data_IF_792655407177
#
_entry.id   IF_792655407177
#
_cell.length_a   1.000
_cell.length_b   1.000
_cell.length_c   1.000
_cell.angle_alpha   90.00
_cell.angle_beta   90.00
_cell.angle_gamma   90.00
#
_symmetry.space_group_name_H-M   'P 1'
#
loop_
_entity.id
_entity.type
_entity.pdbx_description
1 polymer ?
#
# COMPACT_ATOMS: atom_id res chain seq x y z
N UNK A 1 -22.41 9.09 -12.60
CA UNK A 1 -21.27 9.07 -13.94
C UNK A 1 -20.91 8.09 -14.30
N UNK A 2 -21.47 7.98 -15.75
CA UNK A 2 -20.81 7.24 -16.92
C UNK A 2 -19.70 7.66 -17.20
N UNK A 3 -18.51 6.83 -16.82
CA UNK A 3 -17.27 6.93 -17.55
C UNK A 3 -16.80 5.76 -18.57
N UNK A 4 -16.75 5.76 -19.54
CA UNK A 4 -16.54 5.06 -20.85
C UNK A 4 -15.22 4.53 -20.22
N UNK A 5 -14.76 3.47 -19.93
CA UNK A 5 -14.02 2.62 -19.68
C UNK A 5 -14.23 1.08 -19.12
N UNK A 6 -12.93 1.14 -19.53
CA UNK A 6 -12.90 -1.15 -19.87
C UNK A 6 -12.12 -1.35 -18.76
N UNK A 7 -12.20 -2.41 -17.90
CA UNK A 7 -11.31 -2.81 -16.74
C UNK A 7 -11.13 -4.76 -17.01
N UNK A 8 -10.33 -5.11 -16.40
CA UNK A 8 -9.67 -6.00 -17.08
C UNK A 8 -9.55 -6.70 -15.95
N UNK A 9 -9.22 -7.84 -15.07
CA UNK A 9 -8.64 -8.56 -13.50
C UNK A 9 -7.51 -8.82 -14.19
N UNK A 10 -5.72 -8.95 -13.78
CA UNK A 10 -4.87 -9.15 -14.34
C UNK A 10 -4.80 -11.05 -13.29
N UNK A 11 -4.45 -10.21 -11.85
CA UNK A 11 -4.37 -11.20 -10.95
C UNK A 11 -4.56 -10.65 -9.75
N UNK A 12 -4.89 -11.52 -8.99
CA UNK A 12 -4.84 -11.26 -7.07
C UNK A 12 -3.51 -11.14 -6.51
N UNK A 13 -3.51 -10.45 -6.00
CA UNK A 13 -1.68 -10.49 -5.27
C UNK A 13 -1.98 -11.05 -3.62
N UNK A 14 -1.61 -11.96 -2.91
CA UNK A 14 -1.81 -12.25 -1.69
C UNK A 14 -1.66 -11.53 -0.48
N UNK A 15 -2.19 -11.60 0.58
CA UNK A 15 -2.18 -10.95 1.74
C UNK A 15 -1.17 -9.50 1.67
N UNK A 16 -1.39 -8.62 1.95
CA UNK A 16 -0.24 -7.11 2.68
C UNK A 16 0.14 -7.47 4.02
N UNK A 17 1.64 -6.80 3.83
CA UNK A 17 2.27 -6.78 5.45
C UNK A 17 1.58 -5.88 6.01
N UNK A 18 1.36 -5.75 7.65
CA UNK A 18 1.23 -4.92 8.38
C UNK A 18 2.36 -3.81 8.00
N UNK A 19 3.11 -4.19 8.02
CA UNK A 19 4.76 -3.07 7.42
C UNK A 19 5.46 -3.09 8.48
N UNK A 20 6.33 -2.15 8.36
CA UNK A 20 7.44 -2.30 9.24
C UNK A 20 7.59 -1.34 10.03
N UNK A 21 8.69 -1.24 11.21
CA UNK A 21 8.58 -0.47 12.40
C UNK A 21 9.94 -0.34 12.43
N UNK A 22 10.63 0.67 13.73
CA UNK A 22 11.52 1.42 14.19
C UNK A 22 12.04 0.44 15.51
N UNK A 23 11.30 0.22 15.82
CA UNK A 23 10.63 -0.58 17.12
C UNK A 23 9.43 -1.79 17.34
N UNK A 24 9.92 -2.44 17.98
CA UNK A 24 8.56 -3.77 18.64
C UNK A 24 7.19 -3.09 18.71
N UNK A 25 6.24 -3.40 18.29
CA UNK A 25 4.93 -2.92 18.81
C UNK A 25 4.36 -4.70 19.49
N UNK A 26 3.84 -4.02 20.55
CA UNK A 26 3.44 -4.84 21.52
C UNK A 26 1.51 -4.66 21.89
N UNK A 27 1.43 -3.61 21.39
CA UNK A 27 0.00 -3.47 21.55
C UNK A 27 -0.75 -2.42 20.49
N UNK A 28 -1.87 -2.23 20.57
CA UNK A 28 -2.48 -1.16 19.84
C UNK A 28 -1.64 0.66 20.25
N UNK A 29 -1.88 0.80 21.27
CA UNK A 29 -1.15 1.55 21.85
C UNK A 29 0.23 2.10 21.39
N UNK A 30 1.30 1.43 21.29
CA UNK A 30 2.34 1.62 20.66
C UNK A 30 2.41 2.00 19.61
N UNK A 31 1.27 1.43 18.64
CA UNK A 31 1.26 1.45 17.19
C UNK A 31 0.59 3.01 16.96
N UNK A 32 0.01 3.45 17.99
CA UNK A 32 -0.39 4.60 18.04
C UNK A 32 0.35 5.92 17.73
N UNK A 33 1.75 5.80 18.55
CA UNK A 33 2.56 6.46 18.52
C UNK A 33 3.61 6.75 17.33
N UNK A 34 3.18 5.97 16.05
CA UNK A 34 4.20 6.72 15.39
C UNK A 34 3.28 7.12 13.65
N UNK A 35 3.70 7.75 13.29
CA UNK A 35 3.15 8.46 12.04
C UNK A 35 3.43 7.55 10.65
N UNK A 36 2.61 6.67 10.55
CA UNK A 36 2.19 5.62 9.85
C UNK A 36 2.06 5.85 8.35
N UNK A 37 2.74 5.23 7.36
CA UNK A 37 2.46 5.22 5.87
C UNK A 37 1.77 4.48 5.82
N UNK A 38 0.46 4.43 4.80
CA UNK A 38 -0.68 3.94 4.20
C UNK A 38 -0.56 4.32 2.72
N UNK A 39 -1.28 3.28 2.16
CA UNK A 39 -1.74 3.62 0.60
C UNK A 39 -2.82 4.70 1.05
N UNK A 40 -2.92 5.23 -0.03
CA UNK A 40 -4.33 6.61 -0.04
C UNK A 40 -5.55 5.58 -0.19
N UNK A 41 -6.83 6.31 0.24
CA UNK A 41 -7.80 5.56 0.37
C UNK A 41 -8.42 4.92 0.84
N UNK A 42 -9.67 3.50 0.55
CA UNK A 42 -10.02 3.11 2.11
C UNK A 42 -9.03 2.75 2.62
N UNK A 43 -7.95 1.87 2.68
CA UNK A 43 -6.69 1.19 3.78
C UNK A 43 -6.06 2.65 4.63
N UNK A 44 -5.86 4.02 4.13
CA UNK A 44 -5.98 5.04 4.81
C UNK A 44 -6.47 5.37 6.02
N UNK A 45 -7.97 5.52 4.94
CA UNK A 45 -9.03 6.13 6.27
C UNK A 45 -8.94 4.86 7.67
N UNK A 46 -9.41 3.34 7.13
CA UNK A 46 -9.57 2.52 8.45
C UNK A 46 -8.45 2.61 9.42
N UNK A 47 -7.30 2.93 8.90
CA UNK A 47 -6.01 3.43 10.37
C UNK A 47 -6.71 4.43 10.76
N UNK A 48 -6.85 5.65 10.56
CA UNK A 48 -7.84 6.74 11.11
C UNK A 48 -8.72 6.73 11.86
N UNK A 49 -9.74 5.62 11.48
CA UNK A 49 -10.66 5.27 12.56
C UNK A 49 -9.85 4.68 13.48
N UNK A 50 -9.28 4.12 13.69
CA UNK A 50 -8.33 2.96 14.87
C UNK A 50 -7.75 3.83 15.90
N UNK A 51 -7.30 5.33 15.33
CA UNK A 51 -6.88 6.32 16.04
C UNK A 51 -4.97 6.29 15.62
N UNK A 52 -4.86 5.89 14.69
CA UNK A 52 -3.51 5.64 13.75
C UNK A 52 -3.25 6.84 12.98
N UNK A 53 -2.19 8.10 13.59
CA UNK A 53 -1.57 8.65 12.60
C UNK A 53 -1.24 8.40 11.12
N UNK A 54 -2.31 8.25 10.01
CA UNK A 54 -1.79 7.65 9.21
C UNK A 54 -1.34 8.50 7.55
N UNK A 55 -0.58 8.58 6.72
CA UNK A 55 -0.04 9.55 5.72
C UNK A 55 -0.29 8.50 4.52
N UNK A 56 -0.79 9.34 3.84
CA UNK A 56 -1.23 8.46 2.16
C UNK A 56 -0.20 8.81 1.42
N UNK A 57 0.84 8.18 1.18
CA UNK A 57 2.04 8.62 -0.12
C UNK A 57 2.22 7.75 -1.27
N UNK A 58 2.68 7.79 -2.04
CA UNK A 58 3.68 7.25 -3.09
C UNK A 58 4.68 6.38 -2.57
N UNK A 59 5.16 5.06 -3.34
CA UNK A 59 6.01 4.35 -2.75
C UNK A 59 7.74 5.04 -2.66
N UNK A 60 7.80 5.49 -3.87
CA UNK A 60 8.75 6.14 -4.11
C UNK A 60 9.28 7.41 -2.89
N UNK A 61 8.06 7.76 -2.51
CA UNK A 61 8.21 8.71 -1.78
C UNK A 61 8.93 8.21 0.04
N UNK A 62 8.60 6.92 0.61
CA UNK A 62 8.56 6.31 1.50
C UNK A 62 9.99 6.38 2.06
N UNK A 63 10.83 5.83 1.63
CA UNK A 63 12.03 5.37 1.90
C UNK A 63 13.10 7.27 2.45
N UNK A 64 12.86 8.52 1.64
CA UNK A 64 12.97 9.71 1.78
C UNK A 64 12.30 10.12 2.66
N UNK A 65 10.94 9.84 3.18
CA UNK A 65 10.28 10.40 4.14
C UNK A 65 10.53 9.75 5.80
N UNK A 66 11.08 8.65 5.17
CA UNK A 66 11.57 7.48 6.35
C UNK A 66 13.27 8.31 7.11
N UNK A 67 13.74 8.73 6.33
CA UNK A 67 15.27 9.13 6.40
C UNK A 67 14.99 10.51 6.97
N UNK A 68 13.97 11.38 6.20
CA UNK A 68 13.39 12.36 7.27
C UNK A 68 13.34 12.95 8.11
N UNK A 69 12.17 11.59 8.63
CA UNK A 69 11.60 11.87 9.77
C UNK A 69 10.59 12.03 9.71
N UNK A 70 9.70 12.21 8.37
CA UNK A 70 8.21 12.84 7.98
C UNK A 70 7.27 11.16 8.46
N UNK A 71 7.68 10.40 8.38
CA UNK A 71 6.93 9.27 9.16
C UNK A 71 7.86 8.73 9.57
N UNK A 72 7.08 7.80 10.89
CA UNK A 72 8.15 7.22 11.15
C UNK A 72 8.50 5.49 11.32
N UNK A 73 6.98 4.92 10.35
CA UNK A 73 6.57 3.77 10.08
C UNK A 73 5.98 3.63 8.63
N UNK A 74 6.15 2.58 8.07
CA UNK A 74 5.17 2.08 6.64
C UNK A 74 5.08 0.96 6.84
N UNK A 75 3.83 1.05 5.28
CA UNK A 75 3.44 -0.64 4.90
C UNK A 75 3.53 0.11 3.42
N UNK A 76 4.15 -1.28 2.32
CA UNK A 76 4.11 -1.03 1.37
C UNK A 76 3.36 -2.23 0.46
N UNK A 77 3.34 -2.98 0.80
CA UNK A 77 3.11 -4.58 -0.36
C UNK A 77 3.20 -5.63 0.79
N UNK A 78 4.38 -6.01 0.43
CA UNK A 78 4.93 -7.77 0.73
C UNK A 78 5.92 -7.82 1.07
N UNK A 79 6.86 -9.23 1.19
CA UNK A 79 8.06 -9.02 1.75
C UNK A 79 9.55 -9.20 0.58
N UNK A 80 8.69 -9.59 -0.76
CA UNK A 80 9.75 -9.40 -1.99
C UNK A 80 10.11 -7.66 -2.28
N UNK A 81 8.73 -7.03 -2.65
CA UNK A 81 8.60 -5.57 -2.98
C UNK A 81 9.39 -5.13 -1.38
N UNK A 82 9.16 -5.21 -0.51
CA UNK A 82 9.90 -4.36 0.67
C UNK A 82 11.13 -4.55 0.77
N UNK A 83 11.44 -5.58 0.61
CA UNK A 83 12.90 -5.73 0.50
C UNK A 83 13.41 -4.95 -1.12
N UNK A 84 13.08 -4.77 -2.37
CA UNK A 84 13.44 -4.38 -2.82
C UNK A 84 13.80 -2.43 -2.62
N UNK A 85 12.89 -2.40 -1.80
CA UNK A 85 12.88 -0.68 -1.72
C UNK A 85 13.72 -0.04 -0.58
N UNK A 86 14.13 -1.37 0.44
CA UNK A 86 15.04 -1.57 1.27
C UNK A 86 14.81 -0.37 2.61
N UNK A 87 13.84 -0.94 3.06
CA UNK A 87 12.78 0.13 4.08
C UNK A 87 13.38 -0.69 5.41
N UNK A 88 13.88 -1.95 5.46
CA UNK A 88 14.94 -2.68 6.38
C UNK A 88 16.02 -2.22 7.35
N UNK A 89 16.51 -1.31 6.05
CA UNK A 89 17.68 -0.71 6.28
C UNK A 89 17.58 0.35 7.34
N UNK A 90 16.30 1.21 7.66
CA UNK A 90 15.62 2.30 8.49
C UNK A 90 15.06 0.99 9.43
N UNK A 91 14.27 0.48 9.53
CA UNK A 91 12.88 -0.03 10.46
C UNK A 91 13.53 -1.59 10.36
N UNK A 92 13.72 -1.93 11.41
CA UNK A 92 14.07 -3.24 11.77
C UNK A 92 12.99 -4.43 12.35
N UNK A 93 12.04 -3.69 12.38
CA UNK A 93 10.88 -4.72 12.92
C UNK A 93 9.26 -4.80 11.64
N UNK A 94 9.30 -6.51 11.36
CA UNK A 94 8.53 -6.43 10.19
C UNK A 94 7.53 -7.60 10.63
N UNK A 95 6.10 -7.24 10.31
CA UNK A 95 5.39 -7.65 10.55
C UNK A 95 4.41 -7.95 9.52
N UNK A 96 3.96 -9.29 8.95
CA UNK A 96 3.37 -10.30 8.34
C UNK A 96 2.01 -9.99 7.44
N UNK A 97 1.53 -10.34 9.40
CA UNK A 97 -0.25 -10.11 9.50
C UNK A 97 -0.45 -8.74 9.40
N UNK A 98 -1.00 -8.40 7.69
CA UNK A 98 -2.23 -7.27 7.67
C UNK A 98 -3.44 -7.20 7.92
N UNK A 99 -4.09 -5.75 8.55
CA UNK A 99 -4.96 -5.69 8.75
C UNK A 99 -6.21 -5.30 8.20
N UNK A 100 -5.22 -4.96 6.51
CA UNK A 100 -6.32 -3.26 5.79
C UNK A 100 -6.50 -4.73 4.58
N UNK A 101 -5.62 -5.45 3.66
CA UNK A 101 -5.54 -5.63 2.27
C UNK A 101 -5.27 -7.28 2.75
N UNK A 102 -6.25 -8.24 2.62
CA UNK A 102 -6.09 -9.56 2.73
C UNK A 102 -6.42 -10.05 1.33
N UNK A 103 -6.29 -9.66 0.32
CA UNK A 103 -6.30 -10.04 -1.17
C UNK A 103 -6.12 -8.22 -1.59
N UNK A 104 -5.61 -8.48 -2.72
CA UNK A 104 -5.40 -7.22 -3.39
C UNK A 104 -5.79 -8.04 -5.37
N UNK A 105 -6.52 -7.08 -5.99
CA UNK A 105 -6.67 -7.63 -7.35
C UNK A 105 -5.88 -6.33 -7.89
N UNK A 106 -4.93 -6.71 -8.81
CA UNK A 106 -4.57 -5.74 -9.76
C UNK A 106 -5.40 -5.76 -10.76
N UNK A 107 -5.52 -4.64 -11.68
CA UNK A 107 -6.63 -4.90 -12.52
C UNK A 107 -5.86 -3.55 -13.51
N UNK A 108 -6.31 -3.70 -14.73
CA UNK A 108 -6.26 -3.08 -15.83
C UNK A 108 -7.00 -2.05 -16.63
N UNK A 109 -6.61 -1.03 -16.64
CA UNK A 109 -8.57 -0.02 -17.01
C UNK A 109 -7.76 0.64 -18.65
N UNK A 110 -8.45 0.92 -19.48
CA UNK A 110 -8.36 1.81 -20.52
C UNK A 110 -9.43 2.27 -21.26
N UNK A 111 -9.28 3.32 -21.48
CA UNK A 111 -10.87 4.11 -22.00
C UNK A 111 -11.05 3.16 -23.15
N UNK A 112 -12.77 3.02 -23.26
CA UNK A 112 -13.43 2.96 -24.41
C UNK A 112 -13.51 3.13 -25.78
N UNK A 113 -12.91 4.37 -25.79
CA UNK A 113 -12.01 4.97 -27.45
C UNK A 113 -10.57 4.23 -27.65
N UNK A 114 -9.87 3.61 -26.47
CA UNK A 114 -8.60 2.66 -27.01
C UNK A 114 -9.03 1.65 -27.09
N UNK A 115 -9.90 0.77 -26.01
CA UNK A 115 -10.67 -0.84 -26.28
C UNK A 115 -11.18 -1.04 -27.55
N UNK A 116 -11.74 -0.21 -28.07
CA UNK A 116 -12.39 -0.01 -29.36
C UNK A 116 -11.74 0.21 -30.64
N UNK A 117 -10.35 0.85 -30.51
CA UNK A 117 -9.22 0.82 -31.59
C UNK A 117 -8.42 0.00 -31.50
N UNK A 118 -8.59 -1.28 -30.84
CA UNK A 118 -7.70 -2.47 -30.74
C UNK A 118 -8.38 -3.37 -31.55
N UNK A 119 -7.55 -4.30 -32.46
CA UNK A 119 -8.32 -5.21 -33.21
C UNK A 119 -9.20 -6.50 -32.81
N UNK A 120 -9.79 -7.19 -33.09
CA UNK A 120 -10.31 -8.52 -32.87
C UNK A 120 -9.17 -9.27 -32.04
N UNK A 121 -7.97 -9.47 -32.72
CA UNK A 121 -7.16 -10.23 -32.03
C UNK A 121 -6.39 -9.72 -30.75
N UNK A 122 -5.91 -8.51 -30.54
CA UNK A 122 -6.00 -7.57 -29.24
C UNK A 122 -6.41 -7.91 -28.18
N UNK A 123 -8.09 -7.46 -28.37
CA UNK A 123 -8.74 -8.12 -27.46
C UNK A 123 -9.21 -8.83 -26.84
#
# INVERSE_FOLDING_TARGET
MGRDIKGFMLQPVGPEALGRFPKQIKNMDDFRTYKFRTPPGIPGQTYKDIGIASVAMGGGDILPALQAGTIDAAEWCCPKPDLVFGFYKVLKHYYLQGLHQVVVNADFYMTGKTYNALTDHEK
#
